data_IF_269780320337
#
_entry.id   IF_269780320337
#
_cell.length_a   1.000
_cell.length_b   1.000
_cell.length_c   1.000
_cell.angle_alpha   90.00
_cell.angle_beta   90.00
_cell.angle_gamma   90.00
#
_symmetry.space_group_name_H-M   'P 1'
#
loop_
_entity.id
_entity.type
_entity.pdbx_description
1 polymer ?
#
# COMPACT_ATOMS: atom_id res chain seq x y z
N UNK A 1 24.11 -50.52 12.81
CA UNK A 1 24.69 -52.14 12.21
C UNK A 1 23.27 -53.02 11.45
N UNK A 2 23.66 -53.64 10.57
CA UNK A 2 22.59 -54.05 9.49
C UNK A 2 21.81 -55.23 9.38
N UNK A 3 21.16 -56.27 8.82
CA UNK A 3 20.52 -55.56 7.40
C UNK A 3 19.26 -56.68 7.46
N UNK A 4 18.28 -56.33 6.73
CA UNK A 4 17.45 -57.62 5.86
C UNK A 4 16.96 -56.87 4.59
N UNK A 5 17.96 -57.02 3.64
CA UNK A 5 17.34 -58.12 2.41
C UNK A 5 16.22 -58.36 1.67
N UNK A 6 16.51 -57.92 0.51
CA UNK A 6 15.47 -57.95 -0.88
C UNK A 6 14.84 -59.32 -1.11
N UNK A 7 13.86 -59.56 -1.94
CA UNK A 7 14.08 -60.24 -3.14
C UNK A 7 13.92 -59.52 -4.39
N UNK A 8 14.70 -60.09 -5.48
CA UNK A 8 14.43 -59.61 -7.11
C UNK A 8 13.72 -59.95 -7.34
N UNK A 9 12.92 -60.08 -8.53
CA UNK A 9 11.91 -60.85 -9.44
C UNK A 9 13.22 -60.69 -10.89
N UNK A 10 13.07 -61.58 -11.86
CA UNK A 10 14.19 -62.10 -13.01
C UNK A 10 13.62 -61.25 -14.12
N UNK A 11 14.26 -61.52 -14.56
CA UNK A 11 14.30 -60.52 -16.63
C UNK A 11 13.99 -61.91 -16.86
N UNK A 12 13.45 -61.76 -18.13
CA UNK A 12 13.54 -62.24 -19.38
C UNK A 12 13.49 -61.48 -20.75
N UNK A 13 14.50 -61.42 -21.44
CA UNK A 13 14.81 -60.84 -23.06
C UNK A 13 14.64 -62.35 -23.80
N UNK A 14 13.58 -62.07 -24.87
CA UNK A 14 13.79 -62.53 -25.95
C UNK A 14 13.48 -61.53 -27.40
N UNK A 15 14.66 -62.16 -28.24
CA UNK A 15 15.29 -61.09 -29.02
C UNK A 15 14.54 -61.71 -30.87
N UNK A 16 14.37 -61.39 -32.16
CA UNK A 16 14.81 -61.78 -33.12
C UNK A 16 13.43 -62.08 -34.09
N UNK A 17 13.19 -61.70 -35.21
CA UNK A 17 13.89 -61.05 -36.42
C UNK A 17 13.10 -60.89 -37.41
N UNK A 18 13.03 -59.98 -38.10
CA UNK A 18 12.96 -60.20 -40.08
C UNK A 18 11.69 -60.46 -41.00
N UNK A 19 11.94 -59.72 -42.04
CA UNK A 19 11.59 -60.59 -43.38
C UNK A 19 9.82 -60.09 -43.21
N UNK A 20 9.06 -58.89 -44.60
CA UNK A 20 10.16 -58.73 -45.83
C UNK A 20 8.67 -58.61 -46.70
N UNK A 21 9.03 -58.01 -47.74
CA UNK A 21 7.97 -57.51 -48.79
C UNK A 21 7.47 -55.72 -48.70
N UNK A 22 7.87 -54.78 -48.99
CA UNK A 22 7.63 -54.81 -50.87
C UNK A 22 6.69 -55.09 -51.77
N UNK A 23 5.87 -54.53 -52.47
CA UNK A 23 6.19 -53.24 -53.36
C UNK A 23 4.49 -52.40 -53.62
N UNK A 24 4.70 -51.55 -54.03
CA UNK A 24 4.42 -50.94 -55.43
C UNK A 24 3.53 -49.60 -55.18
N UNK A 25 4.45 -48.23 -56.13
CA UNK A 25 4.51 -47.21 -56.22
C UNK A 25 3.50 -47.07 -57.39
N UNK A 26 2.15 -46.12 -57.46
CA UNK A 26 1.66 -45.61 -58.42
C UNK A 26 1.28 -44.07 -58.31
N UNK A 27 1.78 -43.39 -58.96
CA UNK A 27 1.97 -41.75 -59.33
C UNK A 27 0.92 -41.11 -59.63
N UNK A 28 0.85 -39.74 -58.95
CA UNK A 28 0.43 -38.51 -59.83
C UNK A 28 -0.53 -37.91 -59.72
N UNK A 29 -0.09 -36.78 -59.16
CA UNK A 29 -1.45 -35.37 -59.81
C UNK A 29 -2.46 -34.83 -58.82
N UNK A 30 -2.48 -34.05 -57.98
CA UNK A 30 -2.28 -32.29 -58.77
C UNK A 30 -3.36 -31.41 -57.49
N UNK A 31 -2.83 -30.62 -57.65
CA UNK A 31 -3.22 -28.88 -57.16
C UNK A 31 -3.08 -28.50 -55.28
N UNK A 32 -1.74 -27.07 -55.90
CA UNK A 32 -1.72 -26.55 -55.31
C UNK A 32 -3.27 -25.50 -54.51
N UNK A 33 -3.25 -25.05 -53.15
CA UNK A 33 -3.94 -24.27 -52.46
C UNK A 33 -3.41 -23.42 -51.31
N UNK A 34 -2.78 -22.56 -51.62
CA UNK A 34 -2.84 -21.39 -50.25
C UNK A 34 -2.26 -21.47 -49.29
N UNK A 35 -0.66 -21.29 -49.32
CA UNK A 35 -0.57 -20.57 -48.03
C UNK A 35 -0.07 -19.09 -48.14
N UNK A 36 -0.58 -18.32 -47.41
CA UNK A 36 -0.30 -16.81 -47.01
C UNK A 36 -0.89 -16.51 -45.66
N UNK A 37 0.32 -16.51 -45.18
CA UNK A 37 0.58 -15.86 -43.62
C UNK A 37 0.44 -14.08 -44.27
N UNK A 38 -0.50 -13.71 -42.88
CA UNK A 38 -0.42 -12.28 -42.58
C UNK A 38 0.39 -12.12 -41.32
N UNK A 39 1.47 -11.99 -41.04
CA UNK A 39 2.43 -11.18 -40.23
C UNK A 39 2.40 -9.67 -40.36
N UNK A 40 2.06 -9.44 -38.90
CA UNK A 40 1.90 -7.81 -38.60
C UNK A 40 0.80 -7.19 -37.90
N UNK A 41 0.45 -7.20 -36.49
CA UNK A 41 -0.21 -6.73 -36.03
C UNK A 41 -0.06 -7.28 -34.43
N UNK A 42 1.18 -6.71 -34.04
CA UNK A 42 1.72 -7.30 -32.62
C UNK A 42 2.35 -6.10 -31.88
N UNK A 43 2.98 -5.07 -32.07
CA UNK A 43 3.52 -4.00 -31.11
C UNK A 43 2.90 -2.56 -31.15
N UNK A 44 1.13 -2.71 -31.37
CA UNK A 44 0.37 -1.66 -30.98
C UNK A 44 -0.33 -2.21 -29.45
N UNK A 45 -0.83 -3.27 -29.29
CA UNK A 45 -0.98 -3.77 -28.35
C UNK A 45 -0.47 -4.15 -26.69
N UNK A 46 0.67 -3.65 -26.88
CA UNK A 46 1.72 -3.09 -25.29
C UNK A 46 1.32 -1.97 -24.67
N UNK A 47 1.32 -1.05 -26.00
CA UNK A 47 1.42 0.52 -25.07
C UNK A 47 -0.12 0.98 -24.80
N UNK A 48 -1.02 0.17 -25.35
CA UNK A 48 -2.57 0.68 -25.17
C UNK A 48 -2.81 -0.04 -23.24
N UNK A 49 -2.01 -0.88 -23.35
CA UNK A 49 -2.49 -1.59 -21.81
C UNK A 49 -1.82 -0.55 -20.52
N UNK A 50 -0.61 0.04 -20.71
CA UNK A 50 -0.16 0.55 -19.98
C UNK A 50 -0.55 2.12 -19.72
N UNK A 51 -1.98 2.33 -21.05
CA UNK A 51 -2.56 3.30 -20.74
C UNK A 51 -3.84 3.15 -20.45
N UNK A 52 -4.64 1.73 -20.72
CA UNK A 52 -5.68 1.64 -19.97
C UNK A 52 -5.62 1.14 -18.30
N UNK A 53 -4.76 0.79 -17.87
CA UNK A 53 -4.58 0.57 -16.24
C UNK A 53 -4.43 2.22 -15.73
N UNK A 54 -4.00 3.30 -16.30
CA UNK A 54 -3.97 4.58 -16.21
C UNK A 54 -5.03 5.23 -15.77
N UNK A 55 -6.51 4.75 -16.66
CA UNK A 55 -7.46 5.48 -16.74
C UNK A 55 -8.90 4.53 -16.36
N UNK A 56 -8.24 3.39 -15.38
CA UNK A 56 -9.13 2.66 -14.47
C UNK A 56 -9.84 3.80 -13.03
N UNK A 57 -8.76 4.98 -12.70
CA UNK A 57 -9.27 5.34 -11.43
C UNK A 57 -9.06 7.30 -12.06
N UNK A 58 -10.25 6.95 -12.64
CA UNK A 58 -10.38 8.90 -13.10
C UNK A 58 -11.64 9.18 -13.39
N UNK A 59 -12.70 8.84 -12.46
CA UNK A 59 -14.16 9.73 -12.02
C UNK A 59 -14.86 9.27 -10.81
N UNK A 60 -14.27 10.19 -10.22
CA UNK A 60 -15.32 11.30 -8.89
C UNK A 60 -15.11 12.80 -8.89
N UNK A 61 -14.44 13.14 -9.35
CA UNK A 61 -14.44 14.59 -9.46
C UNK A 61 -14.91 15.31 -10.06
N UNK A 62 -16.17 15.55 -10.47
CA UNK A 62 -16.88 16.45 -11.30
C UNK A 62 -17.28 17.37 -10.09
N UNK A 63 -17.31 18.60 -10.00
CA UNK A 63 -17.61 19.53 -9.73
C UNK A 63 -16.58 20.97 -9.81
N UNK A 64 -17.52 21.79 -10.73
CA UNK A 64 -17.08 22.83 -11.33
C UNK A 64 -16.12 23.87 -10.66
N UNK A 65 -15.13 24.39 -11.79
CA UNK A 65 -13.91 24.64 -11.46
C UNK A 65 -14.59 26.58 -11.57
N UNK A 66 -15.05 27.00 -10.54
CA UNK A 66 -15.30 28.59 -10.57
C UNK A 66 -13.97 29.22 -10.21
N UNK A 67 -13.13 29.62 -11.42
CA UNK A 67 -12.05 30.87 -11.05
C UNK A 67 -12.78 32.09 -10.02
N UNK A 68 -12.22 31.72 -9.31
CA UNK A 68 -11.90 32.93 -7.74
C UNK A 68 -10.82 33.92 -8.59
N UNK A 69 -11.06 35.31 -8.73
CA UNK A 69 -10.33 36.08 -8.74
C UNK A 69 -9.72 36.27 -7.48
N UNK A 70 -8.68 36.03 -6.98
CA UNK A 70 -8.19 37.40 -5.88
C UNK A 70 -8.60 38.41 -5.71
N UNK A 71 -9.94 38.68 -4.32
CA UNK A 71 -10.04 39.75 -3.83
C UNK A 71 -9.97 39.97 -2.62
N UNK A 72 -8.44 40.56 -2.22
CA UNK A 72 -8.49 40.91 -0.99
C UNK A 72 -9.67 41.86 -0.55
N UNK A 73 -10.11 41.04 0.27
CA UNK A 73 -11.35 41.53 0.75
C UNK A 73 -11.55 41.43 2.61
N UNK A 74 -11.08 42.32 3.40
CA UNK A 74 -11.46 42.12 4.58
C UNK A 74 -12.33 41.84 5.04
N UNK A 75 -12.06 41.00 5.93
CA UNK A 75 -13.35 40.07 6.61
C UNK A 75 -14.66 40.86 6.57
N UNK A 76 -15.56 40.78 5.66
CA UNK A 76 -16.85 41.19 6.32
C UNK A 76 -17.74 39.74 6.50
N UNK A 77 -17.76 40.08 7.53
CA UNK A 77 -18.90 38.91 8.00
C UNK A 77 -20.01 39.36 8.03
N UNK A 78 -21.03 38.64 7.70
CA UNK A 78 -22.21 39.09 6.83
C UNK A 78 -22.90 39.11 8.16
N UNK A 79 -22.61 40.12 8.81
CA UNK A 79 -23.52 40.47 10.26
C UNK A 79 -25.24 41.20 9.71
N UNK A 80 -26.47 40.64 9.98
CA UNK A 80 -27.85 41.31 9.79
C UNK A 80 -27.91 42.69 10.55
N UNK A 81 -28.61 43.38 10.04
CA UNK A 81 -28.73 45.37 10.63
C UNK A 81 -28.44 45.09 12.15
N UNK A 82 -29.41 44.09 12.97
CA UNK A 82 -29.20 44.08 14.32
C UNK A 82 -28.10 43.04 15.09
N UNK A 83 -27.37 42.52 14.25
CA UNK A 83 -25.91 42.39 14.25
C UNK A 83 -24.71 43.58 14.68
N UNK A 84 -25.03 43.98 13.32
CA UNK A 84 -24.07 45.72 13.38
C UNK A 84 -24.19 46.68 14.43
N UNK A 85 -25.67 47.23 14.62
CA UNK A 85 -25.39 47.56 15.86
C UNK A 85 -25.25 47.01 17.12
N UNK A 86 -25.58 46.15 17.61
CA UNK A 86 -24.98 45.24 18.71
C UNK A 86 -23.29 45.36 18.68
N UNK A 87 -22.89 45.25 17.73
CA UNK A 87 -21.42 45.28 17.51
C UNK A 87 -20.66 46.86 17.81
N UNK A 88 -21.84 47.73 17.49
CA UNK A 88 -21.36 49.27 17.65
C UNK A 88 -21.49 49.77 19.60
N UNK A 89 -22.19 48.77 20.11
CA UNK A 89 -22.34 49.01 21.64
C UNK A 89 -21.45 48.01 22.33
N UNK A 90 -20.47 47.37 21.65
CA UNK A 90 -19.61 46.52 22.29
C UNK A 90 -18.58 47.56 23.11
N UNK A 91 -18.72 47.81 24.71
CA UNK A 91 -17.85 47.40 25.59
C UNK A 91 -16.57 47.19 25.45
N UNK A 92 -15.40 47.31 25.09
CA UNK A 92 -14.03 46.37 24.61
C UNK A 92 -13.54 46.16 25.95
N UNK A 93 -13.23 46.78 26.41
CA UNK A 93 -13.09 47.13 27.81
C UNK A 93 -13.54 46.15 29.14
N UNK A 94 -14.86 45.79 28.62
CA UNK A 94 -15.85 44.58 29.33
C UNK A 94 -14.77 43.44 29.75
N UNK A 95 -14.71 42.96 31.13
CA UNK A 95 -14.25 41.84 31.02
C UNK A 95 -14.25 40.62 30.78
N UNK A 96 -15.27 40.23 30.09
CA UNK A 96 -16.02 39.03 29.12
C UNK A 96 -15.24 39.61 27.70
N UNK A 97 -15.58 40.41 27.61
CA UNK A 97 -14.81 40.62 25.71
C UNK A 97 -12.76 40.38 25.98
N UNK A 98 -12.88 40.94 27.06
CA UNK A 98 -11.20 40.77 27.06
C UNK A 98 -10.74 39.07 27.07
N UNK A 99 -11.33 38.17 28.19
CA UNK A 99 -11.44 37.02 28.53
C UNK A 99 -11.90 36.28 27.15
N UNK A 100 -12.79 36.57 26.00
CA UNK A 100 -13.21 36.36 24.47
C UNK A 100 -11.94 36.79 23.77
N UNK A 101 -11.32 37.57 23.79
CA UNK A 101 -9.85 37.82 23.22
C UNK A 101 -8.97 36.58 23.41
N UNK A 102 -8.77 36.38 24.68
CA UNK A 102 -8.10 35.41 25.17
C UNK A 102 -8.02 34.26 24.76
N UNK A 103 -9.19 33.93 24.84
CA UNK A 103 -9.91 32.49 24.27
C UNK A 103 -9.46 32.56 22.72
N UNK A 104 -10.13 33.53 22.36
CA UNK A 104 -9.87 33.70 20.42
C UNK A 104 -8.15 33.36 20.17
N UNK A 105 -7.13 34.20 20.73
CA UNK A 105 -6.05 33.99 20.84
C UNK A 105 -5.61 32.32 21.28
N UNK A 106 -5.82 32.06 22.01
CA UNK A 106 -5.91 30.47 21.97
C UNK A 106 -6.41 29.76 20.93
N UNK A 107 -7.23 29.68 20.56
CA UNK A 107 -7.72 28.66 19.54
C UNK A 107 -7.36 29.24 18.43
N UNK A 108 -6.76 30.14 17.91
CA UNK A 108 -6.36 30.41 16.47
C UNK A 108 -4.41 30.07 16.46
N UNK A 109 -4.28 29.90 17.94
CA UNK A 109 -2.94 29.50 17.89
C UNK A 109 -2.72 27.93 17.96
N UNK A 110 -3.76 27.07 18.17
CA UNK A 110 -3.92 26.11 18.03
C UNK A 110 -4.79 25.36 17.06
N UNK A 111 -5.36 26.43 16.11
CA UNK A 111 -5.96 25.89 14.61
C UNK A 111 -4.15 26.24 13.75
N UNK A 112 -3.85 27.35 13.61
CA UNK A 112 -2.68 27.89 13.07
C UNK A 112 -1.38 26.55 13.40
N UNK A 113 -1.10 25.86 14.36
CA UNK A 113 -0.45 24.94 14.83
C UNK A 113 -1.27 23.51 14.12
N UNK A 114 -2.64 23.23 14.34
CA UNK A 114 -3.10 22.09 13.43
C UNK A 114 -2.27 22.07 11.88
N UNK A 115 -2.43 23.52 11.56
CA UNK A 115 -2.52 23.87 9.81
C UNK A 115 -1.07 23.88 9.19
N UNK A 116 0.14 23.72 10.36
CA UNK A 116 1.43 23.81 10.45
C UNK A 116 1.64 22.06 10.38
N UNK A 117 1.33 21.50 11.12
CA UNK A 117 1.34 19.82 11.40
C UNK A 117 0.66 19.00 10.00
N UNK A 118 -0.32 19.27 9.96
CA UNK A 118 -1.34 19.08 8.69
C UNK A 118 -0.76 19.20 7.52
N UNK A 119 0.43 20.73 7.18
CA UNK A 119 1.18 20.61 5.63
C UNK A 119 1.95 19.24 5.98
N UNK A 120 3.23 19.19 6.99
CA UNK A 120 3.99 18.52 6.74
C UNK A 120 3.64 17.28 6.63
N UNK A 121 2.17 16.64 7.52
CA UNK A 121 1.90 15.48 7.10
C UNK A 121 1.45 15.18 5.68
N UNK A 122 1.12 16.20 5.22
CA UNK A 122 0.87 16.03 3.47
C UNK A 122 1.60 15.64 2.69
N UNK A 123 2.89 15.97 2.97
CA UNK A 123 4.61 15.93 2.77
C UNK A 123 5.06 14.05 3.05
N UNK A 124 4.79 13.94 4.26
CA UNK A 124 5.02 12.60 4.61
C UNK A 124 3.91 11.79 3.87
N UNK A 125 2.54 11.63 3.56
CA UNK A 125 2.38 11.23 2.51
C UNK A 125 2.47 11.37 1.34
N UNK A 126 2.95 12.23 0.50
CA UNK A 126 3.77 12.62 -1.05
C UNK A 126 4.56 11.76 -1.13
N UNK A 127 5.50 11.47 -0.07
CA UNK A 127 7.07 10.89 0.19
C UNK A 127 6.69 9.36 0.22
N UNK A 128 5.76 8.98 1.19
CA UNK A 128 5.73 7.92 1.54
C UNK A 128 4.93 7.03 0.23
N UNK A 129 4.01 7.51 -0.62
CA UNK A 129 3.88 7.33 -1.81
C UNK A 129 4.86 6.78 -2.59
N UNK A 130 5.56 7.98 -3.09
CA UNK A 130 6.19 7.74 -3.94
C UNK A 130 7.85 6.53 -3.42
N UNK A 131 7.78 6.34 -2.38
CA UNK A 131 8.53 4.89 -1.85
C UNK A 131 7.91 3.89 -2.04
N UNK A 132 6.74 3.54 -1.79
CA UNK A 132 5.96 2.83 -2.19
C UNK A 132 5.65 2.58 -3.90
N UNK A 133 5.88 3.38 -4.93
CA UNK A 133 6.12 3.39 -6.20
C UNK A 133 7.67 2.87 -6.58
N UNK A 134 8.43 3.79 -6.14
CA UNK A 134 9.95 2.92 -6.24
C UNK A 134 9.84 1.57 -5.61
N UNK A 135 9.63 1.00 -4.93
CA UNK A 135 9.28 -0.35 -4.63
C UNK A 135 8.58 -1.32 -5.44
N UNK A 136 7.59 -0.63 -6.16
CA UNK A 136 7.06 -1.71 -6.91
C UNK A 136 8.08 -1.45 -8.39
N UNK A 137 9.02 -1.18 -8.52
CA UNK A 137 9.74 -0.86 -9.65
C UNK A 137 11.09 -2.48 -9.77
N UNK A 138 10.94 -2.41 -8.65
CA UNK A 138 11.79 -3.74 -8.70
C UNK A 138 11.43 -4.78 -9.15
N UNK A 139 11.92 -5.35 -10.89
CA UNK A 139 11.40 -6.27 -11.69
C UNK A 139 12.43 -7.14 -11.89
N UNK A 140 13.54 -7.26 -11.27
CA UNK A 140 14.31 -8.58 -11.54
C UNK A 140 15.72 -7.88 -10.35
N UNK A 141 16.19 -9.03 -9.47
CA UNK A 141 16.89 -9.25 -8.43
C UNK A 141 18.26 -8.20 -8.25
N UNK A 142 18.76 -8.48 -9.77
CA UNK A 142 20.02 -7.31 -10.00
C UNK A 142 19.65 -5.51 -9.24
N UNK A 143 18.81 -5.16 -9.34
CA UNK A 143 17.88 -4.31 -8.90
C UNK A 143 18.06 -3.67 -7.52
N UNK A 144 16.90 -5.30 -6.91
CA UNK A 144 16.55 -5.14 -5.26
C UNK A 144 17.29 -4.39 -4.28
N UNK A 145 18.46 -4.71 -4.34
CA UNK A 145 19.30 -3.95 -3.30
C UNK A 145 19.15 -2.84 -3.08
N UNK A 146 20.17 -2.70 -4.92
CA UNK A 146 19.95 -0.87 -5.22
C UNK A 146 18.88 0.18 -4.64
N UNK A 147 17.48 -0.51 -5.37
CA UNK A 147 16.31 -0.29 -4.60
C UNK A 147 15.64 -0.01 -3.50
N UNK A 148 16.03 -1.22 -2.64
CA UNK A 148 15.94 -0.81 -1.04
C UNK A 148 16.37 -0.16 -0.39
N UNK A 149 17.67 0.35 -0.60
CA UNK A 149 18.36 0.96 -0.05
C UNK A 149 18.56 2.48 -0.29
N UNK A 150 17.85 2.48 -1.32
CA UNK A 150 17.41 4.08 -2.09
C UNK A 150 16.17 4.18 -0.99
N UNK A 151 15.00 3.36 -1.12
CA UNK A 151 13.77 3.68 -0.29
C UNK A 151 14.62 3.55 0.93
N UNK A 152 14.94 2.99 1.50
CA UNK A 152 15.32 2.69 2.98
C UNK A 152 16.29 4.47 3.06
N UNK A 153 16.69 4.82 2.20
CA UNK A 153 17.57 6.47 2.42
C UNK A 153 16.42 7.50 2.82
N UNK A 154 15.15 7.26 2.10
CA UNK A 154 14.48 7.77 1.74
C UNK A 154 13.18 8.14 2.90
N UNK A 155 12.72 6.63 3.46
CA UNK A 155 12.39 6.78 4.96
C UNK A 155 13.05 6.62 5.83
N UNK A 156 14.48 6.95 5.98
CA UNK A 156 15.11 7.65 7.09
C UNK A 156 15.31 9.08 6.95
N UNK A 157 15.05 9.85 5.88
CA UNK A 157 15.10 10.98 5.60
C UNK A 157 13.52 11.42 6.10
N UNK A 158 12.42 11.00 5.90
CA UNK A 158 10.75 10.84 6.45
C UNK A 158 10.83 11.01 7.78
N UNK A 159 11.99 10.16 8.79
CA UNK A 159 11.69 10.59 10.33
C UNK A 159 12.50 11.45 10.39
N UNK A 160 13.66 11.50 9.96
CA UNK A 160 14.91 12.54 10.47
C UNK A 160 14.46 13.95 10.59
N UNK A 161 13.96 14.22 9.17
CA UNK A 161 13.16 15.66 8.67
C UNK A 161 11.87 15.80 9.33
N UNK A 162 10.98 15.24 8.41
CA UNK A 162 9.57 15.23 8.31
C UNK A 162 8.66 15.17 10.08
N UNK A 163 8.87 13.87 10.46
CA UNK A 163 8.30 13.39 11.48
C UNK A 163 9.08 14.30 12.66
N UNK A 164 10.26 14.45 13.18
CA UNK A 164 11.02 15.53 13.56
C UNK A 164 10.54 16.68 13.57
N UNK A 165 10.16 17.35 12.47
CA UNK A 165 9.11 18.87 12.14
C UNK A 165 7.81 18.74 13.01
N UNK A 166 7.31 17.63 12.67
CA UNK A 166 6.22 17.21 13.87
C UNK A 166 6.13 16.82 15.05
N UNK A 167 7.03 16.35 15.50
CA UNK A 167 7.81 15.63 17.19
C UNK A 167 7.70 17.80 17.91
N UNK A 168 8.70 18.28 17.01
CA UNK A 168 8.67 19.86 17.21
C UNK A 168 7.45 20.67 17.73
N UNK A 169 6.56 20.42 16.72
CA UNK A 169 4.81 21.07 16.84
C UNK A 169 4.47 20.59 18.30
N UNK A 170 4.36 19.11 17.98
CA UNK A 170 3.91 18.83 19.29
C UNK A 170 4.63 18.61 20.90
N UNK A 171 5.82 19.52 20.80
CA UNK A 171 6.38 19.42 22.22
C UNK A 171 5.40 20.43 23.07
N UNK A 172 5.68 20.22 24.04
CA UNK A 172 4.63 20.30 25.09
C UNK A 172 2.90 20.28 25.01
N UNK A 173 2.93 19.79 24.16
CA UNK A 173 1.28 19.61 23.49
C UNK A 173 0.88 18.24 24.10
N UNK A 174 -0.46 17.85 23.63
CA UNK A 174 -1.43 16.54 24.30
C UNK A 174 -1.42 16.06 22.59
N UNK A 175 -0.64 14.92 22.55
CA UNK A 175 -0.35 14.63 21.10
C UNK A 175 -1.47 14.34 20.48
N UNK A 176 -2.51 13.80 21.66
CA UNK A 176 -4.11 13.27 21.27
C UNK A 176 -4.82 13.85 20.40
N UNK A 177 -4.85 15.47 21.05
CA UNK A 177 -5.32 16.49 20.25
C UNK A 177 -5.13 16.78 19.04
N UNK A 178 -3.35 16.89 18.44
CA UNK A 178 -3.30 16.83 17.29
C UNK A 178 -3.56 15.51 16.34
N UNK A 179 -3.48 14.26 16.80
CA UNK A 179 -3.52 12.81 16.11
C UNK A 179 -4.27 13.34 15.09
N UNK A 180 -5.38 13.82 14.88
CA UNK A 180 -6.18 13.59 13.43
C UNK A 180 -5.23 15.03 12.17
N UNK A 181 -4.15 15.64 12.82
CA UNK A 181 -3.68 16.46 11.64
C UNK A 181 -2.47 15.39 10.90
N UNK A 182 -2.09 14.59 11.49
CA UNK A 182 -0.71 13.81 11.01
C UNK A 182 -1.15 12.16 10.90
N UNK A 183 -2.12 11.45 11.52
CA UNK A 183 -2.89 10.33 11.52
C UNK A 183 -2.39 9.90 9.87
N UNK A 184 -2.75 10.52 8.74
CA UNK A 184 -2.75 10.32 7.49
C UNK A 184 -1.77 9.66 6.98
N UNK A 185 -0.59 10.45 7.44
CA UNK A 185 0.77 10.23 6.68
C UNK A 185 1.59 9.80 7.46
N UNK A 186 0.88 8.59 9.06
CA UNK A 186 1.54 7.87 9.55
C UNK A 186 0.97 6.56 9.43
N UNK A 187 -0.08 6.82 8.80
CA UNK A 187 -0.40 5.18 7.91
C UNK A 187 0.12 5.24 6.70
N UNK A 188 0.23 6.05 6.03
CA UNK A 188 1.10 5.98 4.52
C UNK A 188 2.56 5.75 5.01
N UNK A 189 2.63 5.87 6.28
CA UNK A 189 4.40 5.71 6.33
C UNK A 189 4.76 4.29 6.38
N UNK A 190 3.55 3.86 7.39
CA UNK A 190 3.60 2.31 7.90
C UNK A 190 3.55 1.28 6.67
N UNK A 191 2.90 1.89 5.86
CA UNK A 191 2.40 1.32 4.85
C UNK A 191 3.69 1.05 3.98
N UNK A 192 4.36 1.97 3.87
CA UNK A 192 5.80 2.03 2.44
C UNK A 192 6.75 1.40 3.68
N UNK A 193 7.34 1.54 5.30
CA UNK A 193 8.43 0.63 5.88
C UNK A 193 7.95 -0.48 5.77
N UNK A 194 6.58 -1.14 6.11
CA UNK A 194 6.29 -2.36 6.16
C UNK A 194 6.23 -2.79 4.81
N UNK A 195 6.06 -2.54 3.59
CA UNK A 195 6.58 -2.67 2.24
C UNK A 195 7.96 -3.00 2.59
N UNK A 196 8.66 -2.19 2.30
CA UNK A 196 9.70 -2.03 2.18
C UNK A 196 10.66 -3.54 3.08
N UNK A 197 10.36 -3.78 4.35
CA UNK A 197 11.02 -4.61 5.05
C UNK A 197 10.34 -6.14 4.55
N UNK A 198 9.07 -5.96 4.37
CA UNK A 198 8.69 -7.30 3.37
C UNK A 198 9.16 -7.44 2.09
N UNK A 199 9.53 -6.56 1.50
CA UNK A 199 10.59 -6.93 0.23
C UNK A 199 12.03 -7.32 0.65
N UNK A 200 12.55 -7.14 1.77
CA UNK A 200 13.44 -6.74 2.20
C UNK A 200 14.18 -8.15 3.03
N UNK A 201 13.35 -9.16 3.64
CA UNK A 201 13.53 -10.27 4.56
C UNK A 201 11.86 -10.90 4.36
N UNK A 202 11.21 -10.71 3.36
CA UNK A 202 9.88 -11.57 3.35
C UNK A 202 8.84 -11.34 4.74
N UNK A 203 9.33 -10.73 5.29
CA UNK A 203 8.52 -10.60 6.72
C UNK A 203 8.60 -9.21 7.46
N UNK A 204 7.55 -8.85 8.32
CA UNK A 204 7.81 -7.32 8.82
C UNK A 204 8.05 -7.85 10.44
N UNK A 205 8.78 -6.27 10.44
CA UNK A 205 9.54 -5.89 12.27
C UNK A 205 7.96 -5.64 12.97
N UNK A 206 8.70 -5.92 14.43
CA UNK A 206 7.81 -5.38 15.36
C UNK A 206 7.97 -3.91 15.55
N UNK A 207 6.59 -3.51 15.60
CA UNK A 207 6.58 -1.44 16.18
C UNK A 207 7.11 -0.96 17.23
N UNK A 208 8.11 -1.40 17.84
CA UNK A 208 8.70 -1.13 18.67
C UNK A 208 10.12 -0.05 18.28
N UNK A 209 10.83 -0.66 16.89
CA UNK A 209 11.95 -0.23 16.28
C UNK A 209 11.16 1.35 15.67
N UNK A 210 9.96 1.70 15.07
CA UNK A 210 9.23 2.23 14.53
C UNK A 210 8.80 3.15 15.58
N UNK A 211 8.52 3.08 16.90
CA UNK A 211 8.27 4.08 18.61
C UNK A 211 9.65 4.36 18.56
N UNK A 212 10.71 3.45 18.43
CA UNK A 212 12.10 4.45 18.86
C UNK A 212 12.35 5.01 17.92
N UNK A 213 12.28 5.02 16.62
CA UNK A 213 12.67 6.02 15.33
C UNK A 213 12.29 7.31 15.21
N UNK A 214 11.09 7.30 15.86
CA UNK A 214 10.03 8.27 16.48
C UNK A 214 10.17 9.32 17.32
N UNK A 215 11.03 8.37 18.20
CA UNK A 215 11.15 8.93 19.61
C UNK A 215 12.86 10.42 19.45
N UNK A 216 12.64 11.75 19.55
CA UNK A 216 13.68 12.21 19.28
C UNK A 216 14.26 13.25 20.88
N UNK A 217 15.91 12.87 20.88
CA UNK A 217 16.23 13.90 22.23
C UNK A 217 16.80 15.38 21.79
N UNK A 218 16.91 16.10 22.32
CA UNK A 218 17.04 17.74 22.20
C UNK A 218 17.80 17.82 23.53
N UNK A 219 19.29 17.79 23.25
CA UNK A 219 20.14 18.50 24.34
C UNK A 219 20.48 19.84 23.98
N UNK A 220 19.24 20.39 25.17
CA UNK A 220 19.57 22.02 25.57
C UNK A 220 21.27 22.61 25.53
N UNK A 221 21.30 23.46 24.82
CA UNK A 221 22.98 24.56 24.62
C UNK A 221 22.93 24.41 26.20
N UNK A 222 24.43 24.39 26.82
CA UNK A 222 25.27 25.01 27.98
C UNK A 222 25.01 26.19 28.35
N UNK A 223 23.56 26.59 29.15
CA UNK A 223 23.24 28.20 29.57
C UNK A 223 23.86 27.53 30.98
N UNK A 224 25.06 28.74 31.23
CA UNK A 224 25.60 28.86 32.31
C UNK A 224 24.88 28.79 34.00
N UNK A 225 24.41 27.49 34.34
CA UNK A 225 23.66 26.83 35.68
C UNK A 225 24.25 25.55 35.68
N UNK A 226 24.78 25.21 37.08
CA UNK A 226 25.55 23.70 37.16
C UNK A 226 24.53 22.67 37.53
N UNK A 227 22.90 22.73 37.46
CA UNK A 227 21.93 21.79 38.32
C UNK A 227 21.35 21.96 37.19
N UNK A 228 21.34 20.22 36.56
CA UNK A 228 20.40 19.31 36.05
C UNK A 228 19.94 19.84 34.18
N UNK A 229 21.44 18.81 33.61
CA UNK A 229 21.23 19.01 32.17
C UNK A 229 19.79 17.51 32.10
N UNK A 230 18.29 18.42 31.74
CA UNK A 230 17.35 17.85 31.75
C UNK A 230 17.15 16.86 30.06
N UNK A 231 17.80 15.77 29.29
CA UNK A 231 17.35 16.23 28.28
C UNK A 231 16.43 15.65 27.89
N UNK A 232 15.71 16.72 26.87
CA UNK A 232 13.82 17.01 26.76
C UNK A 232 14.14 16.31 25.66
N UNK A 233 12.78 15.02 25.42
CA UNK A 233 12.31 14.31 24.93
C UNK A 233 11.27 14.26 24.12
N UNK A 234 11.48 14.75 22.88
CA UNK A 234 10.08 14.69 21.95
C UNK A 234 9.75 13.69 21.02
N UNK A 235 8.23 12.77 20.98
CA UNK A 235 7.91 12.23 20.03
C UNK A 235 6.74 12.02 19.34
N UNK A 236 6.78 11.75 18.20
CA UNK A 236 5.23 11.70 17.58
C UNK A 236 4.93 10.30 17.97
N UNK A 237 3.60 10.77 18.45
CA UNK A 237 2.30 9.55 18.87
C UNK A 237 2.02 8.23 17.79
N UNK A 238 2.39 7.02 17.62
CA UNK A 238 1.60 6.38 16.86
C UNK A 238 0.81 5.63 17.58
N UNK A 239 -0.66 5.36 17.25
CA UNK A 239 -1.27 4.57 18.40
C UNK A 239 -1.40 3.13 17.61
N UNK A 240 -2.08 2.21 18.04
CA UNK A 240 -1.26 0.61 17.38
C UNK A 240 -2.75 0.39 16.50
N UNK A 241 -3.84 1.37 16.64
CA UNK A 241 -4.69 1.45 15.29
C UNK A 241 -4.52 2.38 14.52
N UNK A 242 -3.43 3.14 14.10
CA UNK A 242 -2.80 3.82 13.47
C UNK A 242 -1.93 2.56 12.37
N UNK A 243 -0.99 1.77 13.50
CA UNK A 243 -0.39 0.75 12.75
C UNK A 243 -0.88 -0.27 12.00
N UNK A 244 -1.71 -0.75 12.59
CA UNK A 244 -2.65 -1.85 12.25
C UNK A 244 -3.76 -1.13 10.52
N UNK A 245 -3.74 0.12 10.86
CA UNK A 245 -4.46 0.59 9.31
C UNK A 245 -3.87 0.62 8.40
N UNK A 246 -2.12 1.07 8.62
CA UNK A 246 -1.47 0.72 7.48
C UNK A 246 -0.99 -0.27 7.44
N UNK A 247 -0.58 -1.35 8.03
CA UNK A 247 -0.82 -3.11 7.33
C UNK A 247 -2.02 -2.92 6.64
N UNK A 248 -3.01 -2.83 7.37
CA UNK A 248 -4.03 -2.98 6.33
C UNK A 248 -4.30 -2.81 4.53
N UNK A 249 -3.95 -1.28 4.45
CA UNK A 249 -3.49 -0.96 3.08
C UNK A 249 -1.95 -1.56 2.36
N UNK A 250 -0.78 -2.18 3.25
CA UNK A 250 0.04 -2.09 3.06
C UNK A 250 -0.10 -4.12 1.81
N UNK A 251 -1.39 -4.61 2.26
CA UNK A 251 -2.26 -5.81 1.62
C UNK A 251 -2.80 -5.54 0.44
N UNK A 252 -3.17 -4.39 -0.15
CA UNK A 252 -3.00 -4.13 -1.50
C UNK A 252 -1.73 -3.91 -2.21
N UNK A 253 -0.89 -3.16 -1.62
CA UNK A 253 0.19 -2.94 -2.61
C UNK A 253 1.12 -4.83 -2.66
N UNK A 254 0.99 -5.48 -1.56
CA UNK A 254 1.08 -6.84 -1.70
C UNK A 254 0.63 -7.66 -2.51
N UNK A 255 -1.10 -7.57 -2.58
CA UNK A 255 -1.67 -7.88 -3.70
C UNK A 255 -0.96 -7.27 -5.45
N UNK A 256 -0.73 -6.22 -5.30
CA UNK A 256 -0.48 -5.39 -6.48
C UNK A 256 0.83 -6.14 -7.02
N UNK A 257 2.05 -6.19 -6.39
CA UNK A 257 3.12 -6.90 -5.94
C UNK A 257 3.04 -8.34 -6.82
N UNK A 258 2.13 -9.13 -6.30
CA UNK A 258 1.75 -10.28 -6.02
C UNK A 258 1.85 -10.52 -7.90
N UNK A 259 0.70 -9.80 -8.47
CA UNK A 259 0.18 -10.02 -9.93
C UNK A 259 1.06 -9.40 -10.87
N UNK A 260 1.68 -7.89 -10.57
CA UNK A 260 3.14 -7.93 -11.34
C UNK A 260 4.12 -9.08 -11.37
N UNK A 261 4.66 -9.84 -10.50
CA UNK A 261 5.75 -10.66 -10.29
C UNK A 261 5.28 -11.68 -10.89
N UNK A 262 3.72 -12.11 -10.99
CA UNK A 262 3.25 -13.26 -11.39
C UNK A 262 3.37 -13.15 -13.24
N UNK A 263 3.31 -11.69 -13.59
CA UNK A 263 3.31 -11.06 -15.04
C UNK A 263 4.23 -11.74 -15.43
N UNK A 264 5.57 -11.36 -15.10
CA UNK A 264 6.92 -11.62 -15.57
C UNK A 264 7.19 -13.68 -14.93
N UNK A 265 6.65 -14.09 -14.65
CA UNK A 265 6.22 -15.36 -14.50
C UNK A 265 6.90 -16.07 -13.02
N UNK A 266 7.21 -15.53 -11.93
CA UNK A 266 7.45 -15.46 -10.99
C UNK A 266 6.53 -16.07 -10.02
N UNK A 267 6.23 -17.05 -9.97
CA UNK A 267 5.28 -18.15 -9.97
C UNK A 267 5.31 -17.98 -7.98
N UNK A 268 6.89 -18.18 -7.59
CA UNK A 268 6.97 -18.75 -6.28
C UNK A 268 6.87 -17.71 -5.63
N UNK A 269 7.33 -16.51 -5.51
CA UNK A 269 7.07 -15.19 -4.42
C UNK A 269 5.51 -14.84 -4.46
N UNK A 270 4.55 -15.24 -5.77
CA UNK A 270 2.82 -14.70 -5.38
C UNK A 270 2.61 -16.20 -4.86
N UNK A 271 2.86 -16.82 -4.23
CA UNK A 271 2.77 -18.04 -3.40
C UNK A 271 2.97 -17.68 -2.00
N UNK A 272 4.34 -17.18 -1.70
CA UNK A 272 4.47 -16.72 -0.73
C UNK A 272 3.87 -15.36 -0.24
N UNK A 273 3.85 -14.56 -1.01
CA UNK A 273 3.30 -13.05 -0.78
C UNK A 273 1.45 -13.48 -0.35
N UNK A 274 0.82 -14.47 -1.13
CA UNK A 274 -0.39 -15.22 -0.98
C UNK A 274 -0.21 -15.47 0.91
N UNK A 275 0.21 -16.49 1.05
CA UNK A 275 0.64 -17.07 2.27
C UNK A 275 0.38 -16.04 3.80
N UNK A 276 1.28 -14.75 2.82
CA UNK A 276 2.00 -13.86 4.10
C UNK A 276 0.34 -13.09 4.21
N UNK A 277 0.14 -12.56 3.01
CA UNK A 277 -1.13 -11.64 3.38
C UNK A 277 -2.40 -12.45 3.91
N UNK A 278 -2.42 -13.85 4.39
CA UNK A 278 -3.29 -15.38 4.42
C UNK A 278 -3.29 -14.77 6.01
N UNK A 279 -2.01 -14.70 6.98
CA UNK A 279 -1.45 -14.66 7.86
C UNK A 279 -2.27 -13.30 8.37
N UNK A 280 -1.73 -12.21 7.81
CA UNK A 280 -2.51 -10.89 8.38
C UNK A 280 -4.12 -11.03 7.88
N UNK A 281 -4.76 -11.76 7.27
CA UNK A 281 -6.12 -11.05 7.50
C UNK A 281 -6.67 -12.58 8.42
N UNK A 282 -5.98 -13.74 8.99
CA UNK A 282 -6.05 -14.36 10.08
C UNK A 282 -6.33 -13.81 10.99
N UNK A 283 -4.84 -12.46 11.58
CA UNK A 283 -4.57 -11.68 12.95
C UNK A 283 -5.86 -10.51 12.52
N UNK A 284 -6.31 -9.87 11.72
CA UNK A 284 -7.05 -9.33 11.44
C UNK A 284 -8.94 -9.62 11.94
N UNK A 285 -8.82 -10.95 11.61
CA UNK A 285 -9.73 -11.64 12.24
C UNK A 285 -9.93 -12.01 13.53
N UNK A 286 -9.21 -11.95 14.45
CA UNK A 286 -8.72 -12.22 15.69
C UNK A 286 -8.80 -10.49 16.00
N UNK A 287 -8.30 -9.68 15.78
CA UNK A 287 -8.42 -8.53 16.33
C UNK A 287 -9.49 -7.67 15.94
N UNK A 288 -10.69 -8.41 14.77
CA UNK A 288 -12.12 -7.55 14.81
C UNK A 288 -12.71 -8.24 16.19
N UNK A 289 -12.86 -9.21 15.87
CA UNK A 289 -13.52 -9.60 16.90
C UNK A 289 -13.77 -9.25 18.65
N UNK A 290 -12.50 -8.43 18.95
CA UNK A 290 -12.36 -7.57 20.05
C UNK A 290 -12.40 -6.41 20.29
N UNK A 291 -12.05 -5.74 19.26
CA UNK A 291 -12.44 -3.79 18.63
C UNK A 291 -13.26 -3.60 17.73
N UNK A 292 -14.16 -3.14 18.08
CA UNK A 292 -15.16 -2.48 17.12
C UNK A 292 -14.91 -0.84 16.88
N UNK A 293 -14.01 -1.19 15.80
CA UNK A 293 -13.80 0.06 15.08
C UNK A 293 -14.22 -0.02 13.45
N UNK A 294 -15.25 1.11 13.09
CA UNK A 294 -15.54 1.06 11.64
C UNK A 294 -14.74 0.56 10.70
N UNK A 295 -13.80 1.70 10.55
CA UNK A 295 -12.53 1.81 9.80
C UNK A 295 -11.63 0.27 9.39
N UNK A 296 -11.24 0.24 10.74
CA UNK A 296 -10.77 -1.30 10.72
C UNK A 296 -11.89 -2.29 10.04
N UNK A 297 -13.20 -2.11 10.11
CA UNK A 297 -13.99 -3.29 9.35
C UNK A 297 -14.06 -2.94 8.02
N UNK A 298 -14.00 -1.74 7.43
CA UNK A 298 -13.82 -1.50 5.96
C UNK A 298 -12.89 -2.20 5.32
N UNK A 299 -11.94 -1.53 6.57
CA UNK A 299 -10.33 -2.28 6.07
C UNK A 299 -10.14 -4.45 5.54
N UNK A 300 -10.87 -4.72 6.18
CA UNK A 300 -11.02 -5.75 6.20
C UNK A 300 -11.79 -6.55 5.25
N UNK A 301 -12.90 -6.34 5.33
CA UNK A 301 -13.49 -6.42 3.38
C UNK A 301 -12.12 -6.36 2.42
N UNK A 302 -11.86 -4.88 2.20
CA UNK A 302 -11.16 -4.58 1.04
C UNK A 302 -9.95 -5.83 1.10
N UNK A 303 -9.30 -6.35 1.99
CA UNK A 303 -8.42 -7.47 2.81
C UNK A 303 -8.80 -8.48 2.07
N UNK A 304 -10.03 -9.29 2.70
CA UNK A 304 -10.68 -10.31 1.91
C UNK A 304 -10.45 -10.03 0.66
N UNK A 305 -10.95 -8.89 0.23
CA UNK A 305 -10.90 -9.24 -1.37
C UNK A 305 -9.44 -9.16 -2.18
N UNK A 306 -8.94 -8.40 -1.64
CA UNK A 306 -7.10 -8.55 -2.14
C UNK A 306 -6.63 -9.94 -1.86
N UNK A 307 -7.04 -10.79 -0.51
CA UNK A 307 -6.57 -12.17 -0.39
C UNK A 307 -7.23 -13.05 -1.74
N UNK A 308 -8.51 -12.75 -1.80
CA UNK A 308 -8.92 -13.58 -2.62
C UNK A 308 -8.89 -13.68 -4.17
N UNK A 309 -8.53 -12.31 -4.69
CA UNK A 309 -7.35 -12.42 -5.84
C UNK A 309 -6.27 -13.30 -6.02
N UNK A 310 -5.74 -12.98 -4.99
CA UNK A 310 -4.15 -13.83 -4.74
C UNK A 310 -4.46 -15.41 -4.63
N UNK A 311 -5.80 -15.93 -3.85
CA UNK A 311 -5.76 -17.26 -4.06
C UNK A 311 -6.20 -17.46 -4.78
N UNK A 312 -7.53 -17.29 -6.03
CA UNK A 312 -7.66 -17.30 -7.27
C UNK A 312 -6.14 -17.35 -8.71
N UNK A 313 -5.15 -16.39 -8.24
CA UNK A 313 -4.28 -16.54 -9.47
C UNK A 313 -3.23 -18.10 -8.78
N UNK A 314 -3.46 -18.01 -7.44
CA UNK A 314 -2.62 -19.10 -6.94
C UNK A 314 -3.40 -20.63 -7.11
N UNK A 315 -4.55 -20.36 -7.46
CA UNK A 315 -5.56 -21.94 -7.24
C UNK A 315 -5.34 -22.49 -8.72
N UNK A 316 -5.39 -21.01 -9.85
CA UNK A 316 -5.46 -21.51 -11.34
C UNK A 316 -3.93 -21.48 -11.63
N UNK A 317 -2.65 -21.58 -11.17
CA UNK A 317 -1.57 -21.79 -11.73
C UNK A 317 -1.34 -22.98 -11.19
N UNK A 318 -2.21 -23.84 -9.91
CA UNK A 318 -1.90 -25.28 -9.25
C UNK A 318 -2.37 -25.62 -9.85
N UNK A 319 -3.94 -25.81 -10.94
CA UNK A 319 -4.98 -26.67 -11.64
C UNK A 319 -3.90 -26.26 -13.40
N UNK A 320 -3.63 -25.30 -13.90
CA UNK A 320 -3.17 -25.21 -15.05
C UNK A 320 -2.27 -25.08 -15.02
N UNK A 321 -1.52 -25.51 -14.58
CA UNK A 321 0.47 -25.39 -14.36
C UNK A 321 0.92 -26.24 -15.02
N UNK A 322 0.14 -27.61 -14.98
CA UNK A 322 0.51 -28.88 -15.99
C UNK A 322 -0.18 -28.33 -17.18
N UNK A 323 -1.25 -27.82 -17.40
CA UNK A 323 -2.20 -28.15 -19.39
C UNK A 323 -1.46 -27.21 -19.89
N UNK A 324 -1.55 -25.85 -19.47
CA UNK A 324 -0.87 -24.81 -19.80
C UNK A 324 0.57 -24.30 -20.11
N UNK A 325 0.80 -24.26 -20.82
CA UNK A 325 2.28 -23.57 -21.56
C UNK A 325 2.65 -22.76 -20.34
N UNK A 326 3.58 -22.33 -20.08
CA UNK A 326 4.20 -21.57 -19.18
C UNK A 326 4.23 -19.85 -18.96
N UNK A 327 4.39 -20.03 -20.37
CA UNK A 327 4.26 -18.44 -20.95
C UNK A 327 2.60 -18.07 -21.15
N UNK A 328 1.78 -18.40 -20.63
CA UNK A 328 0.02 -18.67 -21.01
C UNK A 328 -0.52 -18.39 -19.72
N UNK A 329 0.08 -19.44 -19.07
CA UNK A 329 -0.42 -19.59 -17.55
C UNK A 329 -0.33 -18.39 -16.41
N UNK A 330 0.60 -17.04 -16.73
CA UNK A 330 0.46 -16.08 -15.71
C UNK A 330 -0.71 -15.41 -15.94
N UNK A 331 -0.97 -14.92 -17.57
CA UNK A 331 -2.56 -14.74 -18.47
C UNK A 331 -3.49 -14.69 -17.63
N UNK A 332 -3.68 -16.02 -18.28
CA UNK A 332 -4.87 -16.91 -17.16
C UNK A 332 -5.42 -16.87 -16.05
N UNK A 333 -3.54 -17.22 -15.24
CA UNK A 333 -4.37 -16.97 -13.77
C UNK A 333 -4.51 -15.27 -13.26
N UNK A 334 -4.32 -14.50 -14.42
CA UNK A 334 -4.32 -12.93 -13.50
C UNK A 334 -5.57 -12.96 -14.39
N UNK A 335 -6.26 -13.30 -15.53
CA UNK A 335 -7.49 -12.92 -15.76
C UNK A 335 -8.56 -13.59 -14.85
N UNK A 336 -8.62 -15.06 -14.11
CA UNK A 336 -9.42 -15.35 -13.29
C UNK A 336 -9.44 -14.92 -11.84
N UNK A 337 -8.26 -14.53 -11.56
CA UNK A 337 -8.21 -12.98 -10.23
C UNK A 337 -8.90 -11.71 -10.69
N UNK A 338 -9.33 -11.72 -11.95
CA UNK A 338 -10.07 -10.47 -11.89
C UNK A 338 -11.10 -10.84 -12.36
N UNK A 339 -11.93 -12.27 -13.02
CA UNK A 339 -13.55 -12.44 -13.32
C UNK A 339 -14.04 -12.57 -11.83
N UNK A 340 -13.55 -13.30 -10.44
CA UNK A 340 -14.39 -13.93 -9.11
C UNK A 340 -14.48 -13.02 -8.78
N UNK A 341 -13.89 -11.82 -8.73
CA UNK A 341 -13.73 -10.41 -7.59
C UNK A 341 -15.81 -9.67 -7.56
N UNK A 342 -16.71 -10.50 -8.42
CA UNK A 342 -17.76 -9.40 -8.64
C UNK A 342 -18.87 -10.33 -8.36
N UNK A 343 -19.17 -11.47 -7.69
CA UNK A 343 -20.54 -12.58 -7.04
C UNK A 343 -21.11 -12.44 -5.64
N UNK A 344 -19.48 -11.99 -4.97
CA UNK A 344 -19.93 -12.19 -3.31
C UNK A 344 -20.22 -10.87 -2.73
N UNK A 345 -21.14 -9.93 -3.28
CA UNK A 345 -21.47 -8.64 -2.56
C UNK A 345 -22.72 -8.94 -2.39
N UNK A 346 -23.17 -9.57 -1.61
CA UNK A 346 -24.48 -10.10 -0.61
C UNK A 346 -23.92 -9.19 0.59
N UNK A 347 -23.84 -7.83 0.83
CA UNK A 347 -23.71 -7.01 1.32
C UNK A 347 -24.35 -7.04 3.10
N UNK A 348 -22.88 -7.33 3.71
CA UNK A 348 -23.24 -7.56 5.54
C UNK A 348 -24.24 -6.90 5.95
N UNK A 349 -25.38 -7.06 6.10
CA UNK A 349 -26.61 -6.42 6.88
C UNK A 349 -25.81 -6.50 8.28
N UNK A 350 -25.37 -5.59 8.82
CA UNK A 350 -24.83 -5.56 10.56
C UNK A 350 -26.29 -4.92 11.15
N UNK A 351 -26.70 -6.05 11.46
CA UNK A 351 -27.63 -5.53 12.73
C UNK A 351 -27.28 -5.23 14.30
#
# INVERSE_FOLDING_TARGET
>A
MPPMCFPLLRVESSSMSAIGHSVDSVTSKQFASQFTCPVYHHRERAQINQRRLLRGIAMSQGRGRRNRKHHDKEKIINLGDKGREVMEDINENSQVIQQFHEYAAELDAKHDRYERIFKINRDVGIESKRIIFLLHTIDKESKRNAVLDTAKTRLDNVVQKLFRNIATELDGQDAYQFHRAYRAGIEEYIEALTFHEYLQNGDMQDWSALEKALTYHTTSSPTDSPEQSTSKTMQVMVTPTDYILGIADLTGELMRKCINNLAIGDVSSCYQTCNFVRKIYIAFLGYTSVVHNNEVNKKIITLKHSLTKMENACYTIKVRGSEIPKHMLADVAIAAAEEYATEDDEGYQAF
#
